data_IF_543690916895
#
_entry.id   IF_543690916895
#
_cell.length_a   1.000
_cell.length_b   1.000
_cell.length_c   1.000
_cell.angle_alpha   90.00
_cell.angle_beta   90.00
_cell.angle_gamma   90.00
#
_symmetry.space_group_name_H-M   'P 1'
#
loop_
_entity.id
_entity.type
_entity.pdbx_description
1 polymer ?
#
# COMPACT_ATOMS: atom_id res chain seq x y z
N UNK A 1 21.92 39.75 -58.18
CA UNK A 1 21.00 39.80 -58.70
C UNK A 1 19.70 39.09 -57.83
N UNK A 2 19.49 39.91 -57.91
CA UNK A 2 17.94 39.99 -56.44
C UNK A 2 17.00 38.45 -56.73
N UNK A 3 16.69 37.99 -55.43
CA UNK A 3 15.14 37.46 -55.58
C UNK A 3 14.39 37.55 -53.67
N UNK A 4 13.82 38.75 -53.21
CA UNK A 4 13.56 38.96 -52.35
C UNK A 4 12.04 38.65 -52.93
N UNK A 5 11.64 37.33 -52.67
CA UNK A 5 10.15 37.10 -53.10
C UNK A 5 9.33 37.27 -51.68
N UNK A 6 8.83 38.75 -51.44
CA UNK A 6 8.38 39.27 -50.49
C UNK A 6 7.14 38.59 -50.35
N UNK A 7 6.24 37.42 -49.39
CA UNK A 7 4.52 37.29 -49.59
C UNK A 7 4.23 37.67 -47.85
N UNK A 8 3.53 39.14 -48.61
CA UNK A 8 3.27 39.54 -47.00
C UNK A 8 2.59 38.90 -46.11
N UNK A 9 3.04 38.17 -45.06
CA UNK A 9 2.13 36.96 -44.70
C UNK A 9 0.82 37.96 -44.07
N UNK A 10 -0.49 37.26 -44.60
CA UNK A 10 -1.99 38.56 -44.32
C UNK A 10 -2.24 38.12 -42.88
N UNK A 11 -2.09 39.09 -42.26
CA UNK A 11 -2.92 39.16 -40.72
C UNK A 11 -3.89 38.39 -40.72
N UNK A 12 -3.74 37.46 -40.20
CA UNK A 12 -4.71 36.52 -40.22
C UNK A 12 -5.03 36.87 -39.41
N UNK A 13 -6.11 37.30 -39.00
CA UNK A 13 -7.15 38.07 -37.96
C UNK A 13 -7.76 36.58 -37.08
N UNK A 14 -7.79 36.53 -36.25
CA UNK A 14 -7.50 35.95 -35.15
C UNK A 14 -7.26 35.44 -34.04
N UNK A 15 -7.89 35.00 -33.17
CA UNK A 15 -7.29 34.71 -31.66
C UNK A 15 -5.85 33.66 -32.02
N UNK A 16 -4.42 34.20 -31.46
CA UNK A 16 -3.44 33.61 -31.71
C UNK A 16 -3.57 32.35 -31.18
N UNK A 17 -3.74 31.10 -31.77
CA UNK A 17 -3.67 29.55 -31.53
C UNK A 17 -2.76 29.10 -30.43
N UNK A 18 -2.84 28.09 -29.34
CA UNK A 18 -2.36 27.61 -28.18
C UNK A 18 -1.87 27.15 -28.82
N UNK A 19 -0.27 26.90 -27.94
CA UNK A 19 0.28 26.21 -27.89
C UNK A 19 0.23 24.47 -27.81
N UNK A 20 -0.71 24.49 -26.89
CA UNK A 20 -1.30 23.01 -26.90
C UNK A 20 -2.71 22.99 -26.58
N UNK A 21 -3.50 22.77 -27.64
CA UNK A 21 -4.76 23.06 -27.46
C UNK A 21 -5.67 21.14 -26.76
N UNK A 22 -6.62 21.83 -26.26
CA UNK A 22 -7.37 20.65 -25.51
C UNK A 22 -8.20 19.84 -26.83
N UNK A 23 -7.86 19.28 -27.72
CA UNK A 23 -8.62 18.09 -28.85
C UNK A 23 -8.76 17.37 -28.70
N UNK A 24 -8.90 16.27 -27.88
CA UNK A 24 -9.62 15.25 -27.03
C UNK A 24 -10.99 15.34 -26.62
N UNK A 25 -11.68 14.98 -27.26
CA UNK A 25 -13.41 15.36 -26.51
C UNK A 25 -13.89 13.50 -25.77
N UNK A 26 -13.95 12.98 -24.73
CA UNK A 26 -14.59 12.24 -23.70
C UNK A 26 -15.81 12.51 -23.51
N UNK A 27 -16.91 11.86 -24.36
CA UNK A 27 -18.39 12.11 -23.42
C UNK A 27 -19.41 11.28 -22.69
N UNK A 28 -19.72 11.85 -21.26
CA UNK A 28 -20.13 10.75 -20.51
C UNK A 28 -21.59 11.16 -20.56
N UNK A 29 -22.68 10.17 -19.61
CA UNK A 29 -24.24 10.83 -19.87
C UNK A 29 -24.51 10.23 -18.28
N UNK A 30 -24.88 11.16 -17.69
CA UNK A 30 -25.53 11.00 -16.47
C UNK A 30 -27.33 10.80 -16.17
N UNK A 31 -27.51 9.83 -15.14
CA UNK A 31 -28.83 10.05 -14.99
C UNK A 31 -28.81 11.74 -14.50
N UNK A 32 -30.37 11.24 -13.66
CA UNK A 32 -30.86 12.17 -13.24
C UNK A 32 -30.55 12.44 -11.74
N UNK A 33 -30.05 11.30 -11.50
CA UNK A 33 -29.68 11.55 -9.78
C UNK A 33 -28.11 11.92 -10.17
N UNK A 34 -27.30 11.50 -11.11
CA UNK A 34 -25.89 11.46 -10.73
C UNK A 34 -25.87 12.96 -11.71
N UNK A 35 -26.87 14.02 -12.21
CA UNK A 35 -26.58 14.93 -12.63
C UNK A 35 -26.75 16.17 -11.71
N UNK A 36 -27.91 15.95 -10.57
CA UNK A 36 -28.12 16.57 -9.31
C UNK A 36 -26.88 16.45 -8.30
N UNK A 37 -26.43 15.53 -7.97
CA UNK A 37 -24.91 15.81 -7.44
C UNK A 37 -23.93 16.24 -8.01
N UNK A 38 -23.90 16.36 -9.41
CA UNK A 38 -22.50 16.92 -10.07
C UNK A 38 -23.20 18.67 -9.97
N UNK A 39 -24.38 18.83 -10.18
CA UNK A 39 -24.66 20.32 -9.97
C UNK A 39 -24.11 20.73 -8.52
N UNK A 40 -24.74 20.10 -7.25
CA UNK A 40 -24.44 20.38 -5.78
C UNK A 40 -22.50 20.73 -5.92
N UNK A 41 -21.87 19.55 -6.06
CA UNK A 41 -20.47 19.37 -6.38
C UNK A 41 -20.00 20.46 -7.35
N UNK A 42 -20.57 21.17 -7.97
CA UNK A 42 -19.71 22.24 -8.84
C UNK A 42 -20.47 23.56 -8.52
N UNK A 43 -21.63 23.75 -8.15
CA UNK A 43 -21.94 24.81 -7.19
C UNK A 43 -20.70 25.26 -6.21
N UNK A 44 -20.63 23.99 -5.20
CA UNK A 44 -20.26 24.16 -3.91
C UNK A 44 -18.51 24.20 -4.54
N UNK A 45 -17.89 23.80 -5.78
CA UNK A 45 -16.60 24.28 -5.55
C UNK A 45 -16.32 25.76 -6.28
N UNK A 46 -17.24 26.52 -6.37
CA UNK A 46 -17.09 28.02 -6.86
C UNK A 46 -16.45 28.06 -8.14
N UNK A 47 -16.59 27.17 -9.22
CA UNK A 47 -15.51 27.33 -10.44
C UNK A 47 -16.95 27.80 -11.74
N UNK A 48 -16.05 28.56 -12.51
CA UNK A 48 -17.16 29.10 -13.73
C UNK A 48 -17.23 27.84 -14.75
N UNK A 49 -16.72 26.71 -14.95
CA UNK A 49 -16.73 25.95 -15.90
C UNK A 49 -16.45 24.46 -14.87
N UNK A 50 -17.98 24.33 -15.89
CA UNK A 50 -17.91 22.30 -15.67
C UNK A 50 -17.05 21.34 -15.79
N UNK A 51 -16.57 21.86 -17.49
CA UNK A 51 -15.45 20.98 -17.52
C UNK A 51 -14.12 20.96 -16.98
N UNK A 52 -13.89 22.23 -16.74
CA UNK A 52 -12.47 22.49 -15.62
C UNK A 52 -12.66 21.85 -14.52
N UNK A 53 -13.80 21.86 -13.71
CA UNK A 53 -14.18 21.33 -12.54
C UNK A 53 -14.26 20.10 -12.96
N UNK A 54 -14.51 19.01 -13.62
CA UNK A 54 -14.27 17.43 -14.33
C UNK A 54 -12.90 17.37 -14.40
N UNK A 55 -12.22 18.23 -15.27
CA UNK A 55 -10.47 17.74 -15.50
C UNK A 55 -9.81 18.48 -13.37
N UNK A 56 -9.91 19.16 -13.18
CA UNK A 56 -9.76 19.12 -11.51
C UNK A 56 -10.13 18.38 -10.58
N UNK A 57 -11.10 17.45 -10.67
CA UNK A 57 -11.07 16.28 -9.92
C UNK A 57 -10.81 14.98 -10.68
N UNK A 58 -10.90 14.84 -11.39
CA UNK A 58 -10.16 13.81 -12.48
C UNK A 58 -8.54 13.55 -11.88
N UNK A 59 -7.85 14.59 -11.97
CA UNK A 59 -6.39 14.82 -11.75
C UNK A 59 -5.96 15.16 -10.68
N UNK A 60 -7.22 16.62 -9.70
CA UNK A 60 -6.44 17.00 -8.48
C UNK A 60 -7.04 15.46 -7.53
N UNK A 61 -7.84 14.51 -7.85
CA UNK A 61 -7.75 13.07 -7.13
C UNK A 61 -6.73 12.50 -7.57
N UNK A 62 -5.64 12.12 -6.57
CA UNK A 62 -4.30 11.13 -7.10
C UNK A 62 -5.41 9.71 -7.43
N UNK A 63 -5.24 9.39 -8.03
CA UNK A 63 -6.04 7.93 -8.51
C UNK A 63 -4.81 7.09 -8.27
N UNK A 64 -4.63 6.60 -7.11
CA UNK A 64 -3.81 5.54 -6.11
C UNK A 64 -4.74 4.18 -6.90
N UNK A 65 -4.09 4.30 -7.93
CA UNK A 65 -4.22 2.11 -8.71
C UNK A 65 -3.08 1.74 -7.45
N UNK A 66 -3.88 1.43 -6.39
CA UNK A 66 -3.07 0.31 -5.56
C UNK A 66 -3.13 -1.08 -6.38
N UNK A 67 -1.86 -1.07 -6.78
CA UNK A 67 -1.73 -2.85 -7.17
C UNK A 67 -1.72 -3.70 -5.97
N UNK A 68 -3.04 -4.31 -5.37
CA UNK A 68 -2.85 -5.13 -4.41
C UNK A 68 -2.30 -6.04 -4.90
N UNK A 69 -0.79 -6.76 -4.52
CA UNK A 69 -0.55 -8.29 -4.03
C UNK A 69 -1.78 -8.93 -3.30
N UNK A 70 -2.44 -9.44 -3.62
CA UNK A 70 -3.29 -10.11 -2.17
C UNK A 70 -1.82 -11.17 -1.62
N UNK A 71 -1.60 -11.70 -2.10
CA UNK A 71 -0.39 -12.72 -1.71
C UNK A 71 0.19 -12.32 -0.76
N UNK A 72 1.19 -10.83 -1.09
CA UNK A 72 1.66 -10.72 -0.48
C UNK A 72 0.95 -10.32 0.82
N UNK A 73 0.14 -9.06 1.29
CA UNK A 73 -0.93 -9.03 1.89
C UNK A 73 -1.17 -10.21 2.96
N UNK A 74 -1.73 -11.23 2.15
CA UNK A 74 -1.83 -12.46 3.55
C UNK A 74 -0.74 -12.93 4.35
N UNK A 75 0.38 -12.78 3.45
CA UNK A 75 1.69 -13.34 3.96
C UNK A 75 1.79 -12.26 5.58
N UNK A 76 2.28 -11.47 4.60
CA UNK A 76 2.30 -9.70 6.03
C UNK A 76 1.37 -10.01 7.17
N UNK A 77 0.18 -10.19 6.84
CA UNK A 77 -0.79 -10.62 7.81
C UNK A 77 -0.47 -12.04 8.95
N UNK A 78 -0.25 -13.37 7.83
CA UNK A 78 0.03 -14.26 8.73
C UNK A 78 1.47 -14.15 9.73
N UNK A 79 2.57 -13.13 8.89
CA UNK A 79 3.86 -12.94 10.16
C UNK A 79 3.50 -12.27 11.25
N UNK A 80 2.56 -11.15 10.69
CA UNK A 80 2.15 -10.40 12.18
C UNK A 80 1.57 -11.47 13.26
N UNK A 81 1.00 -12.51 12.92
CA UNK A 81 0.24 -13.07 13.49
C UNK A 81 0.74 -13.99 14.32
N UNK A 82 2.20 -14.87 14.15
CA UNK A 82 2.84 -15.57 14.01
C UNK A 82 3.97 -14.79 15.31
N UNK A 83 3.81 -13.38 14.97
CA UNK A 83 4.84 -12.71 15.91
C UNK A 83 3.89 -12.54 17.34
N UNK A 84 2.68 -11.90 17.26
CA UNK A 84 1.80 -12.04 18.14
C UNK A 84 1.87 -13.51 19.05
N UNK A 85 1.97 -14.28 18.07
CA UNK A 85 2.22 -15.81 19.20
C UNK A 85 3.28 -15.96 20.20
N UNK A 86 4.33 -15.76 19.10
CA UNK A 86 5.58 -15.61 20.13
C UNK A 86 5.55 -14.61 21.25
N UNK A 87 5.17 -13.24 21.41
CA UNK A 87 5.32 -12.60 22.36
C UNK A 87 4.30 -13.20 23.37
N UNK A 88 3.34 -13.74 22.99
CA UNK A 88 1.99 -14.50 24.39
C UNK A 88 3.13 -15.65 24.54
N UNK A 89 3.25 -16.44 24.12
CA UNK A 89 4.60 -17.01 24.79
C UNK A 89 5.57 -17.02 25.81
N UNK A 90 6.07 -16.27 25.12
CA UNK A 90 7.04 -15.12 26.39
C UNK A 90 6.77 -14.56 27.46
N UNK A 91 5.75 -14.48 27.55
CA UNK A 91 4.68 -13.47 28.69
C UNK A 91 4.08 -14.90 29.76
N UNK A 92 3.39 -16.20 28.86
CA UNK A 92 3.40 -17.15 29.43
C UNK A 92 4.41 -17.91 30.15
N UNK A 93 5.20 -18.27 29.80
CA UNK A 93 6.47 -18.32 30.33
C UNK A 93 7.00 -17.69 30.96
N UNK A 94 7.16 -16.60 30.98
CA UNK A 94 7.11 -15.47 32.54
C UNK A 94 6.35 -15.84 33.58
N UNK A 95 4.98 -16.00 33.55
CA UNK A 95 3.88 -16.31 34.47
C UNK A 95 3.98 -17.58 35.09
N UNK A 96 4.85 -18.69 34.13
CA UNK A 96 4.62 -20.00 34.42
C UNK A 96 6.47 -20.19 35.72
N UNK A 97 7.02 -19.37 35.29
CA UNK A 97 7.80 -19.19 36.44
C UNK A 97 8.02 -18.82 37.52
N UNK A 98 7.40 -17.68 37.54
CA UNK A 98 6.57 -17.03 38.63
C UNK A 98 5.92 -17.74 39.59
N UNK A 99 4.79 -18.71 39.08
CA UNK A 99 4.26 -19.39 39.98
C UNK A 99 4.55 -21.19 40.20
N UNK A 100 5.49 -21.56 39.57
CA UNK A 100 6.48 -22.56 40.41
C UNK A 100 7.14 -21.93 41.02
N UNK A 101 7.78 -21.04 41.18
CA UNK A 101 8.53 -20.55 42.44
C UNK A 101 7.88 -20.06 43.70
N UNK A 102 6.55 -19.68 43.44
CA UNK A 102 5.24 -19.54 44.38
C UNK A 102 4.74 -20.43 44.89
N UNK A 103 4.75 -21.72 44.35
CA UNK A 103 3.86 -22.65 45.08
C UNK A 103 4.78 -23.90 44.89
N UNK A 104 6.21 -24.14 44.58
CA UNK A 104 6.82 -25.28 45.06
C UNK A 104 7.91 -24.93 45.12
N UNK A 105 8.38 -26.15 45.97
CA UNK A 105 9.80 -25.48 46.70
C UNK A 105 11.04 -25.64 45.43
N UNK A 106 12.17 -25.11 45.93
CA UNK A 106 13.28 -24.52 44.74
C UNK A 106 13.61 -26.22 44.22
N UNK A 107 13.83 -26.89 44.70
CA UNK A 107 14.13 -28.34 44.46
C UNK A 107 13.05 -28.80 43.27
N UNK A 108 11.56 -28.53 43.60
CA UNK A 108 10.38 -29.05 42.77
C UNK A 108 10.60 -28.11 41.52
N UNK A 109 10.54 -26.85 41.91
CA UNK A 109 10.94 -25.96 40.68
C UNK A 109 11.76 -25.94 39.78
N UNK A 110 13.11 -25.96 40.49
CA UNK A 110 13.93 -26.32 39.09
C UNK A 110 13.46 -27.61 38.24
N UNK A 111 13.65 -28.35 38.64
CA UNK A 111 12.98 -30.06 38.21
C UNK A 111 12.13 -29.87 37.07
N UNK A 112 11.21 -28.67 36.87
CA UNK A 112 9.80 -28.54 36.43
C UNK A 112 10.26 -27.54 35.40
N UNK A 113 11.68 -26.41 35.80
CA UNK A 113 11.89 -25.05 34.35
C UNK A 113 12.90 -26.40 33.93
N UNK A 114 13.44 -27.00 34.04
CA UNK A 114 14.36 -28.08 33.24
C UNK A 114 14.01 -28.47 32.11
N UNK A 115 12.48 -28.99 32.52
CA UNK A 115 11.62 -29.32 30.96
C UNK A 115 11.20 -28.17 30.24
N UNK A 116 10.83 -26.82 31.11
CA UNK A 116 10.51 -26.20 30.20
C UNK A 116 11.79 -25.77 29.34
N UNK A 117 12.70 -25.70 29.95
CA UNK A 117 13.94 -25.00 29.16
C UNK A 117 14.43 -26.44 27.73
N UNK A 118 14.37 -27.45 27.94
CA UNK A 118 14.44 -28.17 26.78
C UNK A 118 13.12 -27.91 25.15
N UNK A 119 11.84 -28.09 26.33
CA UNK A 119 10.44 -27.32 25.09
C UNK A 119 11.51 -26.04 24.53
N UNK A 120 11.58 -25.56 25.22
CA UNK A 120 12.24 -23.64 24.36
C UNK A 120 13.35 -23.88 23.52
N UNK A 121 14.36 -24.98 24.26
CA UNK A 121 15.13 -24.90 22.61
C UNK A 121 14.73 -25.86 21.57
N UNK A 122 13.88 -26.84 21.94
CA UNK A 122 13.12 -27.23 20.53
C UNK A 122 12.49 -26.25 19.96
N UNK A 123 12.03 -25.39 20.62
CA UNK A 123 11.24 -24.04 20.07
C UNK A 123 12.28 -23.23 18.91
N UNK A 124 13.26 -23.18 19.69
CA UNK A 124 13.93 -21.86 19.05
C UNK A 124 15.01 -22.81 17.87
N UNK A 125 14.71 -24.10 17.63
CA UNK A 125 15.21 -25.26 16.50
C UNK A 125 14.64 -24.72 15.20
N UNK A 126 13.43 -24.70 15.67
CA UNK A 126 12.16 -24.92 14.82
C UNK A 126 12.16 -23.49 13.89
N UNK A 127 12.13 -22.30 15.07
CA UNK A 127 12.34 -21.12 14.38
C UNK A 127 13.76 -20.80 13.43
N UNK A 128 14.77 -21.34 14.30
CA UNK A 128 15.82 -21.32 13.29
C UNK A 128 15.98 -21.89 11.60
N UNK A 129 15.15 -23.15 11.51
CA UNK A 129 14.07 -24.21 10.33
C UNK A 129 13.75 -22.96 9.79
N UNK A 130 12.60 -22.64 10.22
CA UNK A 130 11.93 -21.37 9.47
C UNK A 130 12.85 -20.20 8.80
N UNK A 131 13.79 -19.77 9.72
CA UNK A 131 14.05 -18.67 9.33
C UNK A 131 15.04 -18.76 8.11
N UNK A 132 15.76 -20.46 7.95
CA UNK A 132 16.92 -20.84 6.84
C UNK A 132 15.63 -20.93 5.86
N UNK A 133 14.57 -21.62 5.74
CA UNK A 133 13.47 -21.32 4.40
C UNK A 133 12.96 -20.18 4.15
N UNK A 134 12.82 -19.52 4.79
CA UNK A 134 12.51 -17.99 4.89
C UNK A 134 13.69 -17.77 3.66
N UNK A 135 14.69 -17.38 4.17
CA UNK A 135 15.80 -16.90 3.41
C UNK A 135 16.41 -17.55 2.12
N UNK A 136 16.21 -18.96 1.92
CA UNK A 136 16.26 -20.15 0.56
C UNK A 136 15.07 -19.24 0.00
N UNK A 137 13.80 -19.05 0.12
CA UNK A 137 12.73 -18.72 -0.63
C UNK A 137 13.00 -17.52 -0.77
N UNK A 138 13.31 -16.53 -0.54
CA UNK A 138 13.72 -15.00 -0.56
C UNK A 138 15.01 -15.06 -1.87
N UNK A 139 16.28 -15.80 -1.27
CA UNK A 139 17.35 -16.15 -2.45
C UNK A 139 16.69 -16.80 -3.86
N UNK A 140 15.58 -17.46 -3.77
CA UNK A 140 15.46 -18.48 -4.86
C UNK A 140 14.33 -17.46 -5.84
N UNK A 141 13.44 -16.82 -5.22
CA UNK A 141 12.60 -16.27 -5.93
C UNK A 141 12.10 -14.56 -5.77
N UNK A 142 12.73 -13.58 -4.90
CA UNK A 142 12.40 -12.58 -5.14
C UNK A 142 14.16 -11.74 -5.09
N UNK A 143 14.96 -12.18 -5.40
CA UNK A 143 16.25 -11.91 -5.52
C UNK A 143 16.56 -12.06 -7.23
N UNK A 144 15.85 -12.39 -7.94
CA UNK A 144 16.14 -13.09 -9.11
C UNK A 144 15.40 -12.39 -10.35
N UNK A 145 14.97 -10.87 -10.13
CA UNK A 145 14.40 -10.07 -10.85
C UNK A 145 15.32 -8.89 -11.28
N UNK A 146 16.26 -9.15 -12.59
CA UNK A 146 17.15 -7.30 -12.64
C UNK A 146 16.16 -6.48 -13.11
#
# INVERSE_FOLDING_TARGET
MMDQNGKRKQNKGGRIPKSDPSIHRHVFRLTDEENARFLALFEASGMNNKAKFIISVLFGKEIKTVKINKAAMDYYMRLTTLYGQFRAVGVNYNQIVKLLYRNFSEKKAAAYLYKLEKQTTEMAKLIQEMMNLTQEFETKHLKKEP
#
